data_IF_247186778801
#
_entry.id   IF_247186778801
#
_cell.length_a   1.000
_cell.length_b   1.000
_cell.length_c   1.000
_cell.angle_alpha   90.00
_cell.angle_beta   90.00
_cell.angle_gamma   90.00
#
_symmetry.space_group_name_H-M   'P 1'
#
loop_
_entity.id
_entity.type
_entity.pdbx_description
1 polymer ?
#
# COMPACT_ATOMS: atom_id res chain seq x y z
N UNK A 1 -13.53 -3.65 4.69
CA UNK A 1 -12.20 -4.76 4.83
C UNK A 1 -11.46 -3.35 4.78
N UNK A 2 -10.49 -3.36 5.60
CA UNK A 2 -9.47 -2.70 5.81
C UNK A 2 -7.70 -2.96 5.18
N UNK A 3 -7.70 -2.25 4.50
CA UNK A 3 -6.03 -2.74 3.81
C UNK A 3 -5.14 -2.27 4.35
N UNK A 4 -3.99 -2.30 4.86
CA UNK A 4 -2.66 -1.94 5.05
C UNK A 4 -2.13 -1.44 3.87
N UNK A 5 -1.08 -0.99 3.64
CA UNK A 5 -0.67 -0.37 2.05
C UNK A 5 0.99 0.08 2.62
N UNK A 6 2.11 0.03 1.75
CA UNK A 6 3.13 0.18 2.33
C UNK A 6 3.99 0.91 0.99
N UNK A 7 4.60 1.95 1.25
CA UNK A 7 5.48 2.66 -0.02
C UNK A 7 6.57 2.32 0.23
N UNK A 8 7.44 2.41 -1.10
CA UNK A 8 8.98 2.05 -1.25
C UNK A 8 9.42 3.00 -2.43
N UNK A 9 10.36 4.05 -1.61
CA UNK A 9 10.94 5.09 -2.95
C UNK A 9 12.15 4.53 -3.13
N UNK A 10 12.36 4.38 -4.62
CA UNK A 10 13.60 3.89 -5.22
C UNK A 10 13.88 5.17 -5.87
N UNK A 11 13.86 4.61 -7.48
CA UNK A 11 13.44 5.49 -8.22
C UNK A 11 12.15 6.95 -8.59
N UNK A 12 11.03 6.33 -8.22
CA UNK A 12 9.97 6.46 -8.07
C UNK A 12 9.01 5.98 -6.71
N UNK A 13 8.18 6.37 -6.25
CA UNK A 13 7.71 6.30 -5.02
C UNK A 13 6.61 5.24 -5.89
N UNK A 14 6.46 3.98 -4.78
CA UNK A 14 5.52 3.03 -5.37
C UNK A 14 4.82 2.46 -3.97
N UNK A 15 3.37 2.22 -4.44
CA UNK A 15 2.49 1.51 -3.30
C UNK A 15 2.06 0.10 -3.70
N UNK A 16 2.52 -0.55 -2.78
CA UNK A 16 1.95 -2.06 -2.48
C UNK A 16 1.26 -2.50 -1.25
N UNK A 17 0.42 -3.14 -1.70
CA UNK A 17 -0.20 -3.86 -0.19
C UNK A 17 0.64 -4.94 0.39
N UNK A 18 0.30 -4.24 1.82
CA UNK A 18 1.38 -5.19 3.05
C UNK A 18 1.03 -6.30 3.24
N UNK A 19 0.15 -7.11 3.08
CA UNK A 19 -0.60 -8.10 2.99
C UNK A 19 -0.28 -9.28 1.61
N UNK A 20 0.84 -10.18 1.78
CA UNK A 20 0.87 -11.06 0.47
C UNK A 20 -0.14 -11.67 0.11
N UNK A 21 -0.98 -12.35 0.19
CA UNK A 21 -2.14 -12.47 -0.22
C UNK A 21 -2.85 -11.80 -1.04
N UNK A 22 -3.26 -10.76 -0.11
CA UNK A 22 -3.91 -9.56 -0.71
C UNK A 22 -3.15 -8.86 -1.49
N UNK A 23 -1.68 -9.20 -1.90
CA UNK A 23 -1.02 -8.35 -2.59
C UNK A 23 -1.34 -9.21 -4.49
N UNK A 24 -1.44 -10.62 -3.86
CA UNK A 24 -1.47 -11.43 -5.10
C UNK A 24 -3.08 -11.14 -5.81
N UNK A 25 -3.69 -10.95 -5.09
CA UNK A 25 -5.57 -10.59 -5.19
C UNK A 25 -5.15 -9.67 -6.66
N UNK A 26 -4.64 -8.19 -5.59
CA UNK A 26 -4.72 -6.79 -6.27
C UNK A 26 -4.00 -7.12 -7.45
N UNK A 27 -2.95 -7.83 -7.79
CA UNK A 27 -1.61 -7.85 -8.79
C UNK A 27 -3.05 -8.48 -9.33
N UNK A 28 -3.49 -10.08 -9.48
CA UNK A 28 -3.96 -10.57 -10.44
C UNK A 28 -5.65 -9.38 -10.98
N UNK A 29 -6.12 -8.89 -10.16
CA UNK A 29 -7.06 -7.75 -10.64
C UNK A 29 -6.80 -7.03 -11.28
N UNK A 30 -5.18 -6.02 -10.83
CA UNK A 30 -5.08 -5.17 -11.86
C UNK A 30 -3.98 -5.03 -13.12
N UNK A 31 -3.27 -6.57 -12.69
CA UNK A 31 -2.22 -7.00 -13.51
C UNK A 31 -1.16 -6.35 -13.82
N UNK A 32 -0.81 -5.85 -12.34
CA UNK A 32 0.46 -5.20 -11.95
C UNK A 32 0.35 -5.82 -10.30
N UNK A 33 1.88 -5.17 -10.49
CA UNK A 33 2.66 -5.25 -8.98
C UNK A 33 2.05 -4.62 -8.25
N UNK A 34 2.39 -3.11 -8.57
CA UNK A 34 1.87 -1.90 -7.83
C UNK A 34 0.60 -1.27 -8.12
N UNK A 35 0.32 -0.31 -6.93
CA UNK A 35 -0.73 0.44 -7.37
C UNK A 35 -0.83 1.64 -7.22
N UNK A 36 -1.75 2.37 -8.44
CA UNK A 36 -1.88 3.74 -9.11
C UNK A 36 -2.58 4.77 -7.65
N UNK A 37 -2.74 5.75 -7.45
CA UNK A 37 -3.41 6.27 -6.87
C UNK A 37 -4.90 5.94 -7.28
N UNK A 38 -5.14 5.82 -8.99
CA UNK A 38 -6.15 5.63 -9.37
C UNK A 38 -6.92 5.03 -8.89
N UNK A 39 -6.00 3.33 -9.20
CA UNK A 39 -6.68 1.86 -8.46
C UNK A 39 -7.28 1.90 -7.12
N UNK A 40 -6.63 2.83 -6.10
CA UNK A 40 -6.71 3.14 -4.75
C UNK A 40 -8.30 3.67 -4.85
N UNK A 41 -8.46 4.75 -5.45
CA UNK A 41 -9.76 5.73 -6.02
C UNK A 41 -10.67 4.76 -6.29
N UNK A 42 -10.21 3.83 -7.21
CA UNK A 42 -11.25 2.73 -7.63
C UNK A 42 -11.95 1.93 -6.64
N UNK A 43 -10.95 1.23 -5.85
CA UNK A 43 -11.67 0.61 -4.33
C UNK A 43 -12.07 1.23 -3.86
N UNK A 44 -11.73 2.17 -3.67
CA UNK A 44 -12.53 3.05 -2.40
C UNK A 44 -14.30 2.93 -2.60
N UNK A 45 -14.64 3.33 -3.91
CA UNK A 45 -15.67 3.13 -4.71
C UNK A 45 -16.53 2.30 -4.02
N UNK A 46 -15.84 0.92 -4.03
CA UNK A 46 -16.30 -0.46 -3.77
C UNK A 46 -16.46 -0.58 -1.93
N UNK A 47 -15.95 0.10 -1.63
CA UNK A 47 -16.24 -0.03 -0.14
C UNK A 47 -14.84 -0.22 1.00
N UNK A 48 -13.88 -0.66 0.06
CA UNK A 48 -12.83 -0.96 0.13
C UNK A 48 -11.83 0.49 1.58
N UNK A 49 -11.16 0.28 2.78
CA UNK A 49 -10.77 1.74 2.73
C UNK A 49 -9.04 0.83 2.96
N UNK A 50 -8.35 2.29 2.62
CA UNK A 50 -6.76 2.35 2.92
C UNK A 50 -6.10 2.69 3.78
N UNK A 51 -5.44 2.41 4.80
CA UNK A 51 -4.11 3.19 5.66
C UNK A 51 -3.07 2.85 4.99
N UNK A 52 -2.04 3.63 5.53
CA UNK A 52 -0.36 3.42 4.96
C UNK A 52 -0.08 3.30 6.33
N UNK A 53 0.97 2.38 6.20
CA UNK A 53 1.40 1.49 6.86
C UNK A 53 2.82 2.13 7.25
N UNK A 54 3.18 2.51 8.12
CA UNK A 54 4.51 3.43 8.33
C UNK A 54 5.18 2.51 9.59
N UNK A 55 6.19 1.95 9.53
CA UNK A 55 6.87 1.26 10.75
C UNK A 55 7.80 2.00 11.34
N UNK A 56 7.60 2.03 12.42
CA UNK A 56 8.69 3.27 13.65
C UNK A 56 9.93 2.59 12.88
N UNK A 57 10.88 4.05 12.91
CA UNK A 57 12.36 3.73 12.69
C UNK A 57 13.05 3.89 14.10
N UNK A 58 13.56 2.99 14.49
CA UNK A 58 14.31 3.41 15.91
C UNK A 58 15.39 4.50 15.99
N UNK A 59 15.48 4.88 15.05
CA UNK A 59 16.47 5.91 14.41
C UNK A 59 15.70 7.23 15.29
N UNK A 60 14.30 7.36 15.02
CA UNK A 60 13.06 8.70 14.99
C UNK A 60 12.94 8.32 16.69
N UNK A 61 12.95 6.85 17.16
CA UNK A 61 12.59 7.13 18.64
C UNK A 61 13.78 7.45 19.24
N UNK A 62 15.00 7.39 19.06
CA UNK A 62 16.18 7.59 19.96
C UNK A 62 16.44 9.57 19.79
N UNK A 63 15.99 9.73 18.43
CA UNK A 63 16.38 11.14 18.34
C UNK A 63 15.54 12.01 18.85
N UNK A 64 14.03 11.56 19.10
CA UNK A 64 13.17 12.44 19.72
C UNK A 64 12.85 11.99 20.85
#
# INVERSE_FOLDING_TARGET
MKIELITKKDFQERIYVKDEKLREVFSALTKKKTLEISDIENFKKLGIEFSLYQPVNPLEKILN
#
